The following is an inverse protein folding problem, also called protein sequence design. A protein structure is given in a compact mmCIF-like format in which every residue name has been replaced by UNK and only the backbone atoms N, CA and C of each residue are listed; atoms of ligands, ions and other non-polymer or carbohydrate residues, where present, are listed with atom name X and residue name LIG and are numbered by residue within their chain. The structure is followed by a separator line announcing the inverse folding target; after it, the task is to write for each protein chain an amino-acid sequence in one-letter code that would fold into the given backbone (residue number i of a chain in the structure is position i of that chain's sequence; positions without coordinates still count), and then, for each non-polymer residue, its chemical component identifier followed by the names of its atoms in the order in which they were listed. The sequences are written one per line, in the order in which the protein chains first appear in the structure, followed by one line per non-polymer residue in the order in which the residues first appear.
data_IF_198806527708
#
_entry.id   IF_198806527708
#
_cell.length_a   1.000
_cell.length_b   1.000
_cell.length_c   1.000
_cell.angle_alpha   90.00
_cell.angle_beta   90.00
_cell.angle_gamma   90.00
#
_symmetry.space_group_name_H-M   'P 1'
#
loop_
_entity.id
_entity.type
_entity.pdbx_description
1 polymer ?
#
# COMPACT_ATOMS: atom_id res chain seq x y z
N UNK A 1 -7.99 -3.66 -7.57
CA UNK A 1 -9.57 -4.07 -7.26
C UNK A 1 -10.31 -3.27 -6.37
N UNK A 2 -9.76 -2.55 -5.85
CA UNK A 2 -10.87 -1.33 -5.30
C UNK A 2 -11.51 -0.44 -5.50
N UNK A 3 -10.40 0.28 -6.34
CA UNK A 3 -10.81 1.65 -7.35
C UNK A 3 -12.10 1.00 -8.13
N UNK A 4 -12.05 -0.17 -9.35
CA UNK A 4 -12.83 -0.47 -10.15
C UNK A 4 -14.32 -1.15 -9.65
N UNK A 5 -13.95 -1.77 -8.21
CA UNK A 5 -15.33 -1.52 -8.03
C UNK A 5 -16.09 -0.45 -7.25
N UNK A 6 -15.44 0.41 -6.85
CA UNK A 6 -15.79 1.70 -6.60
C UNK A 6 -16.83 2.34 -7.53
N UNK A 7 -16.14 2.50 -8.71
CA UNK A 7 -16.79 2.88 -9.90
C UNK A 7 -18.04 1.81 -10.44
N UNK A 8 -18.14 0.61 -10.05
CA UNK A 8 -19.59 0.08 -10.17
C UNK A 8 -20.31 0.29 -9.28
N UNK A 9 -20.33 0.94 -7.86
CA UNK A 9 -21.38 0.92 -7.37
C UNK A 9 -21.03 2.74 -6.74
N UNK A 10 -21.01 3.47 -7.21
CA UNK A 10 -20.91 4.87 -6.77
C UNK A 10 -19.94 5.03 -5.72
N UNK A 11 -19.11 4.20 -5.20
CA UNK A 11 -18.37 4.38 -4.13
C UNK A 11 -17.08 5.25 -3.97
N UNK A 12 -17.31 6.00 -3.07
CA UNK A 12 -16.32 6.89 -2.87
C UNK A 12 -15.09 6.47 -1.81
N UNK A 13 -13.92 6.48 -2.04
CA UNK A 13 -12.96 5.90 -1.68
C UNK A 13 -12.30 7.00 -0.52
N UNK A 14 -12.60 6.49 0.49
CA UNK A 14 -12.28 7.55 1.76
C UNK A 14 -11.00 6.89 3.27
N UNK A 15 -10.90 7.76 3.62
CA UNK A 15 -9.72 7.90 4.81
C UNK A 15 -9.96 7.09 5.90
N UNK A 16 -9.95 6.87 6.85
CA UNK A 16 -10.30 6.33 8.26
C UNK A 16 -11.43 7.20 9.30
N UNK A 17 -11.29 8.54 8.88
CA UNK A 17 -12.21 9.78 9.32
C UNK A 17 -13.34 9.84 8.26
N UNK A 18 -13.28 8.67 7.36
CA UNK A 18 -14.95 9.34 5.92
C UNK A 18 -14.27 10.16 4.98
N UNK A 19 -13.40 10.81 5.16
CA UNK A 19 -12.80 11.61 4.23
C UNK A 19 -12.38 11.63 2.73
N UNK A 20 -13.08 11.80 1.55
CA UNK A 20 -12.57 11.39 0.16
C UNK A 20 -11.22 11.35 -0.04
N UNK A 21 -10.43 10.40 -0.59
CA UNK A 21 -9.20 10.55 -0.83
C UNK A 21 -8.94 10.58 -2.39
N UNK A 22 -8.61 11.79 -2.48
CA UNK A 22 -8.00 12.34 -3.88
C UNK A 22 -8.04 11.00 -4.48
N UNK A 23 -7.84 10.99 -5.55
CA UNK A 23 -7.74 9.99 -7.20
C UNK A 23 -6.30 10.22 -6.84
N UNK A 24 -5.55 11.38 -7.16
CA UNK A 24 -3.99 11.42 -7.62
C UNK A 24 -3.15 11.01 -6.01
N UNK A 25 -3.76 10.87 -4.80
CA UNK A 25 -3.08 10.51 -3.40
C UNK A 25 -2.42 8.29 -4.15
N UNK A 26 -3.66 8.00 -4.54
CA UNK A 26 -3.51 6.09 -4.82
C UNK A 26 -2.10 5.92 -5.47
N UNK A 27 -2.03 6.81 -6.52
CA UNK A 27 -0.06 6.43 -7.38
C UNK A 27 0.54 6.92 -7.11
N UNK A 28 1.04 7.58 -5.96
CA UNK A 28 1.92 8.09 -4.91
C UNK A 28 2.63 6.83 -3.85
N UNK A 29 1.26 6.84 -3.06
CA UNK A 29 1.27 5.40 -2.37
C UNK A 29 1.81 4.24 -2.77
N UNK A 30 1.28 4.51 -4.21
CA UNK A 30 1.26 2.90 -4.64
C UNK A 30 3.10 2.79 -5.25
N UNK A 31 4.11 4.01 -5.61
CA UNK A 31 5.13 4.02 -5.90
C UNK A 31 6.22 4.15 -4.43
N UNK A 32 5.92 4.88 -3.42
CA UNK A 32 6.42 4.84 -2.21
C UNK A 32 6.35 3.46 -1.61
N UNK A 33 5.23 2.21 -1.38
CA UNK A 33 5.20 1.21 -1.84
C UNK A 33 6.14 0.35 -2.06
N UNK A 34 5.99 0.64 -3.23
CA UNK A 34 7.15 -0.39 -4.50
C UNK A 34 8.89 0.25 -4.02
N UNK A 35 9.24 1.39 -3.95
CA UNK A 35 10.21 1.84 -3.39
C UNK A 35 10.39 1.11 -1.89
N UNK A 36 9.61 1.08 -0.86
CA UNK A 36 10.08 0.54 0.25
C UNK A 36 10.72 -0.69 0.15
N UNK A 37 9.34 -1.69 -0.64
CA UNK A 37 9.76 -3.06 -0.49
C UNK A 37 11.12 -3.40 -1.02
N UNK A 38 11.68 -2.83 -2.63
CA UNK A 38 12.74 -2.60 -3.31
C UNK A 38 13.60 -2.19 -2.22
N UNK A 39 13.94 -1.29 -1.62
CA UNK A 39 14.64 -0.67 0.35
C UNK A 39 14.70 -2.30 1.04
N UNK A 40 14.23 -2.97 1.31
CA UNK A 40 13.68 -4.10 2.09
C UNK A 40 14.44 -5.01 1.53
N UNK A 41 14.09 -5.64 0.42
CA UNK A 41 14.60 -6.83 -0.43
C UNK A 41 16.45 -6.73 -0.93
N UNK A 42 16.19 -5.32 -1.01
CA UNK A 42 17.72 -5.03 -0.84
C UNK A 42 19.29 -5.58 0.13
N UNK A 43 17.92 -5.76 1.51
CA UNK A 43 18.63 -5.91 2.71
C UNK A 43 18.50 -7.24 3.27
N UNK A 44 17.67 -8.30 2.33
CA UNK A 44 17.31 -9.26 2.17
C UNK A 44 16.26 -9.37 3.20
N UNK A 45 15.22 -8.42 3.74
CA UNK A 45 14.41 -7.92 4.78
C UNK A 45 12.88 -8.25 3.90
N UNK A 46 13.14 -8.76 2.85
CA UNK A 46 11.42 -8.92 1.96
C UNK A 46 10.62 -9.42 2.43
N UNK A 47 9.22 -9.27 2.72
CA UNK A 47 8.46 -9.35 3.40
C UNK A 47 8.13 -10.99 3.59
N UNK A 48 8.09 -11.75 4.53
CA UNK A 48 8.10 -13.17 5.29
C UNK A 48 9.60 -13.53 5.24
N UNK A 49 10.43 -13.04 4.85
CA UNK A 49 11.76 -13.49 4.99
C UNK A 49 12.18 -14.16 6.14
N UNK A 50 13.09 -14.50 6.35
CA UNK A 50 13.52 -15.44 7.93
C UNK A 50 13.81 -14.25 9.10
N UNK A 51 14.72 -13.15 8.04
CA UNK A 51 15.39 -11.57 8.73
C UNK A 51 14.28 -11.02 8.83
N UNK A 52 13.19 -10.50 7.91
CA UNK A 52 12.38 -9.88 8.65
C UNK A 52 11.45 -10.61 9.82
N UNK A 53 11.08 -11.72 9.65
CA UNK A 53 10.27 -12.70 11.21
C UNK A 53 11.26 -12.48 12.31
N UNK A 54 12.62 -12.05 12.31
CA UNK A 54 13.33 -12.03 13.20
C UNK A 54 14.05 -10.43 13.94
N UNK A 55 13.08 -9.31 13.13
CA UNK A 55 13.49 -8.28 13.36
C UNK A 55 12.02 -7.61 14.09
N UNK A 56 10.88 -8.56 14.09
CA UNK A 56 9.66 -8.21 14.54
C UNK A 56 9.60 -8.75 15.82
N UNK A 57 10.19 -9.84 16.12
CA UNK A 57 9.78 -11.17 17.55
C UNK A 57 10.58 -10.38 18.62
#
# INVERSE_FOLDING_TARGET
MAAQLCKTMDGVLCDQNGSPLPAMTMDPIAADLETLYDKLDSRELSAGSALARRLFS
#
